data_IF_697735914002
#
_entry.id   IF_697735914002
#
_cell.length_a   1.000
_cell.length_b   1.000
_cell.length_c   1.000
_cell.angle_alpha   90.00
_cell.angle_beta   90.00
_cell.angle_gamma   90.00
#
_symmetry.space_group_name_H-M   'P 1'
#
loop_
_entity.id
_entity.type
_entity.pdbx_description
1 polymer ?
#
# COMPACT_ATOMS: atom_id res chain seq x y z
N UNK A 1 23.18 -11.79 4.36
CA UNK A 1 23.50 -10.83 3.91
C UNK A 1 23.02 -10.13 2.54
N UNK A 2 22.55 -8.81 2.70
CA UNK A 2 21.91 -8.59 1.39
C UNK A 2 22.61 -8.58 0.07
N UNK A 3 22.27 -8.86 -1.01
CA UNK A 3 22.94 -8.88 -2.36
C UNK A 3 23.17 -7.59 -3.15
N UNK A 4 22.31 -6.70 -2.46
CA UNK A 4 22.92 -4.94 -2.91
C UNK A 4 23.66 -4.79 -2.04
N UNK A 5 23.60 -4.84 -0.60
CA UNK A 5 24.99 -4.13 0.16
C UNK A 5 26.08 -5.17 -0.23
N UNK A 6 26.10 -6.62 0.13
CA UNK A 6 27.24 -7.36 -0.40
C UNK A 6 27.88 -6.98 -1.65
N UNK A 7 27.34 -6.14 -2.97
CA UNK A 7 27.70 -6.15 -4.41
C UNK A 7 28.00 -4.55 -4.22
N UNK A 8 27.91 -3.62 -3.55
CA UNK A 8 28.24 -2.17 -3.34
C UNK A 8 29.48 -2.66 -2.72
N UNK A 9 29.94 -3.12 -1.47
CA UNK A 9 30.33 -3.35 -0.65
C UNK A 9 31.98 -4.07 -1.12
N UNK A 10 31.59 -5.03 -2.74
CA UNK A 10 32.68 -5.57 -3.86
C UNK A 10 32.97 -4.72 -4.71
N UNK A 11 31.71 -3.72 -5.41
CA UNK A 11 32.39 -2.74 -5.90
C UNK A 11 33.42 -1.93 -5.83
N UNK A 12 33.18 -1.25 -4.54
CA UNK A 12 34.47 -0.46 -3.40
C UNK A 12 35.81 -0.86 -3.30
N UNK A 13 35.89 -2.62 -2.83
CA UNK A 13 37.03 -3.13 -2.99
C UNK A 13 37.72 -3.46 -4.01
N UNK A 14 36.56 -3.59 -5.34
CA UNK A 14 37.13 -3.94 -6.07
C UNK A 14 38.05 -2.69 -7.02
N UNK A 15 37.12 -1.55 -6.71
CA UNK A 15 37.80 -0.23 -7.07
C UNK A 15 38.92 0.46 -6.88
N UNK A 16 38.95 0.08 -5.51
CA UNK A 16 40.56 0.55 -4.88
C UNK A 16 41.91 -0.54 -5.11
N UNK A 17 41.19 -1.90 -5.12
CA UNK A 17 42.60 -2.56 -5.16
C UNK A 17 42.84 -3.21 -6.78
N UNK A 18 41.85 -3.03 -7.80
CA UNK A 18 42.03 -3.63 -8.97
C UNK A 18 42.39 -2.85 -9.98
N UNK A 19 43.58 -2.49 -10.92
CA UNK A 19 43.50 -1.22 -11.91
C UNK A 19 43.13 -2.33 -13.12
N UNK A 20 42.07 -2.49 -13.69
CA UNK A 20 41.99 -2.79 -14.89
C UNK A 20 42.71 -2.14 -16.00
N UNK A 21 43.17 -3.14 -17.06
CA UNK A 21 44.01 -2.83 -18.44
C UNK A 21 43.07 -1.60 -19.01
N UNK A 22 43.53 -1.04 -19.99
CA UNK A 22 42.61 -0.58 -21.36
C UNK A 22 41.86 -1.34 -22.16
N UNK A 23 40.50 -1.10 -21.97
CA UNK A 23 39.39 -2.08 -22.68
C UNK A 23 38.57 -3.16 -22.23
N UNK A 24 39.00 -3.21 -20.39
CA UNK A 24 38.23 -4.11 -19.72
C UNK A 24 37.22 -3.39 -18.55
N UNK A 25 36.26 -4.03 -18.33
CA UNK A 25 34.86 -3.63 -18.05
C UNK A 25 34.57 -4.38 -16.79
N UNK A 26 34.20 -4.30 -15.69
CA UNK A 26 33.43 -5.10 -15.05
C UNK A 26 31.95 -4.96 -14.97
N UNK A 27 31.18 -6.19 -15.17
CA UNK A 27 29.40 -5.84 -14.84
C UNK A 27 29.14 -7.22 -14.18
N UNK A 28 28.56 -6.91 -13.63
CA UNK A 28 27.87 -7.50 -12.40
C UNK A 28 26.39 -8.12 -12.76
N UNK A 29 26.45 -9.31 -13.06
CA UNK A 29 25.39 -10.01 -13.52
C UNK A 29 24.60 -11.04 -12.61
N UNK A 30 23.53 -11.58 -12.48
CA UNK A 30 22.66 -12.48 -12.14
C UNK A 30 21.70 -11.56 -11.70
N UNK A 31 21.47 -12.35 -10.08
CA UNK A 31 20.13 -10.98 -9.23
C UNK A 31 20.13 -9.65 -8.71
N UNK A 32 21.55 -9.29 -8.80
CA UNK A 32 21.56 -8.21 -8.70
C UNK A 32 21.23 -7.65 -10.01
N UNK A 33 21.56 -7.34 -10.97
CA UNK A 33 21.00 -7.18 -12.85
C UNK A 33 19.36 -6.54 -12.42
N UNK A 34 18.86 -7.75 -11.90
CA UNK A 34 17.28 -7.49 -11.95
C UNK A 34 16.98 -7.15 -10.93
N UNK A 35 17.70 -6.74 -10.02
CA UNK A 35 17.18 -5.96 -9.15
C UNK A 35 17.54 -4.39 -9.41
N UNK A 36 18.38 -4.01 -10.17
CA UNK A 36 19.03 -2.84 -10.33
C UNK A 36 17.80 -2.31 -11.31
N UNK A 37 17.44 -3.07 -12.31
CA UNK A 37 16.49 -3.08 -13.66
C UNK A 37 15.14 -3.00 -13.11
N UNK A 38 14.76 -3.51 -11.69
CA UNK A 38 13.74 -3.33 -11.27
C UNK A 38 13.09 -2.07 -10.48
N UNK A 39 14.57 -1.90 -9.89
CA UNK A 39 14.61 0.06 -8.90
C UNK A 39 14.49 0.79 -9.65
N UNK A 40 15.61 0.91 -11.03
CA UNK A 40 15.37 2.22 -12.08
C UNK A 40 13.59 2.07 -12.80
N UNK A 41 13.19 0.62 -12.84
CA UNK A 41 11.43 0.57 -13.27
C UNK A 41 10.31 1.36 -11.99
N UNK A 42 11.04 0.95 -11.07
CA UNK A 42 9.85 1.64 -10.04
C UNK A 42 9.84 3.02 -9.54
N UNK A 43 11.09 3.38 -9.88
CA UNK A 43 11.44 5.01 -9.91
C UNK A 43 10.80 5.98 -10.78
N UNK A 44 10.25 5.68 -11.92
CA UNK A 44 9.47 6.00 -13.15
C UNK A 44 7.80 5.25 -12.63
N UNK A 45 7.61 4.01 -12.16
CA UNK A 45 6.26 3.71 -12.50
C UNK A 45 5.40 3.93 -11.09
N UNK A 46 6.25 3.88 -9.91
CA UNK A 46 6.09 4.52 -8.42
C UNK A 46 4.79 5.65 -8.84
N UNK A 47 5.83 6.55 -9.15
CA UNK A 47 4.85 7.92 -9.47
C UNK A 47 3.75 8.06 -10.39
N UNK A 48 4.20 7.56 -11.74
CA UNK A 48 2.90 7.61 -12.68
C UNK A 48 1.84 6.94 -12.07
N UNK A 49 2.07 5.53 -11.55
CA UNK A 49 1.07 5.39 -11.03
C UNK A 49 -0.10 5.78 -9.85
N UNK A 50 1.28 6.69 -9.20
CA UNK A 50 0.11 7.13 -8.01
C UNK A 50 -0.52 8.40 -8.23
N UNK A 51 -0.14 8.80 -9.50
CA UNK A 51 -0.52 10.33 -10.13
C UNK A 51 -1.90 9.94 -10.93
N UNK A 52 -1.70 8.34 -11.69
CA UNK A 52 -3.58 7.97 -12.29
C UNK A 52 -4.10 7.38 -11.18
N UNK A 53 -4.03 7.31 -9.68
CA UNK A 53 -4.36 6.95 -8.59
C UNK A 53 -5.05 7.98 -8.22
N UNK A 54 -4.57 9.51 -7.63
CA UNK A 54 -5.16 10.78 -7.80
C UNK A 54 -6.02 11.24 -8.51
N UNK A 55 -5.87 10.73 -10.09
CA UNK A 55 -6.29 11.54 -11.02
C UNK A 55 -8.09 10.99 -10.78
N UNK A 56 -8.39 9.66 -10.64
CA UNK A 56 -9.31 8.54 -10.77
C UNK A 56 -9.99 9.07 -9.56
N UNK A 57 -9.15 9.15 -8.61
CA UNK A 57 -10.08 9.44 -7.45
C UNK A 57 -10.76 10.85 -7.14
N UNK A 58 -9.93 11.90 -7.85
CA UNK A 58 -10.33 13.34 -8.21
C UNK A 58 -11.69 12.86 -9.23
N UNK A 59 -11.73 12.43 -10.16
CA UNK A 59 -12.43 12.25 -11.30
C UNK A 59 -14.13 11.83 -10.65
N UNK A 60 -13.71 10.58 -9.13
CA UNK A 60 -14.90 9.91 -8.72
C UNK A 60 -15.44 10.75 -7.59
N UNK A 61 -14.52 11.56 -7.04
CA UNK A 61 -14.96 12.08 -5.77
C UNK A 61 -15.30 13.41 -6.07
N UNK A 62 -14.63 14.28 -7.37
CA UNK A 62 -14.70 15.55 -7.55
C UNK A 62 -14.08 16.40 -6.23
N UNK A 63 -13.94 16.05 -4.96
CA UNK A 63 -13.39 17.05 -4.15
C UNK A 63 -12.19 16.44 -3.74
N UNK A 64 -11.14 17.62 -3.60
CA UNK A 64 -9.86 17.53 -3.51
C UNK A 64 -9.79 16.96 -1.82
N UNK A 65 -10.50 17.15 -0.89
CA UNK A 65 -10.79 17.15 0.33
C UNK A 65 -10.67 15.52 0.93
N UNK A 66 -11.73 14.93 0.02
CA UNK A 66 -11.91 13.47 -0.28
C UNK A 66 -10.88 12.67 -0.56
N UNK A 67 -9.63 12.83 -1.37
CA UNK A 67 -8.99 12.37 -1.67
C UNK A 67 -7.96 12.51 -1.09
N UNK A 68 -7.31 14.05 -0.38
CA UNK A 68 -6.82 13.88 0.80
C UNK A 68 -6.82 12.93 1.77
N UNK A 69 -8.46 12.67 2.26
CA UNK A 69 -8.35 11.92 3.08
C UNK A 69 -7.95 10.01 3.19
N UNK A 70 -8.34 9.66 1.62
CA UNK A 70 -7.68 8.82 1.04
C UNK A 70 -6.07 8.31 0.87
N UNK A 71 -5.74 9.69 0.85
CA UNK A 71 -4.29 9.49 0.29
C UNK A 71 -3.17 9.21 2.00
N UNK A 72 -4.23 10.23 2.89
CA UNK A 72 -3.47 10.66 4.75
C UNK A 72 -4.13 9.03 4.49
N UNK A 73 -4.64 8.33 4.72
CA UNK A 73 -4.74 6.59 5.46
C UNK A 73 -3.95 5.94 5.20
N UNK A 74 -3.03 6.00 3.86
CA UNK A 74 -2.50 5.06 3.33
C UNK A 74 -0.76 5.07 4.27
N UNK A 75 -0.24 5.88 4.52
CA UNK A 75 0.68 6.02 5.79
C UNK A 75 0.23 5.29 7.02
N UNK A 76 -0.86 5.36 7.31
CA UNK A 76 -1.45 4.98 8.84
C UNK A 76 -1.38 3.39 8.65
N UNK A 77 -1.88 3.17 7.14
CA UNK A 77 -2.01 1.33 6.76
C UNK A 77 -0.42 1.08 7.24
N UNK A 78 0.62 2.02 6.29
CA UNK A 78 2.19 1.10 6.07
C UNK A 78 2.88 0.85 7.80
N UNK A 79 2.05 1.80 8.34
CA UNK A 79 2.48 1.48 10.11
C UNK A 79 2.05 0.22 10.49
N UNK A 80 0.88 -0.51 10.17
CA UNK A 80 1.04 -1.90 10.72
C UNK A 80 1.79 -2.78 9.80
N UNK A 81 2.36 -2.86 8.64
CA UNK A 81 3.09 -3.52 7.84
C UNK A 81 4.42 -3.88 8.52
N UNK A 82 5.03 -1.94 8.83
CA UNK A 82 6.35 -1.83 9.80
C UNK A 82 6.22 -2.78 10.54
N UNK A 83 5.40 -2.47 11.41
CA UNK A 83 5.24 -3.25 12.58
C UNK A 83 5.29 -4.79 12.34
N UNK A 84 4.67 -5.39 12.07
CA UNK A 84 4.92 -6.94 11.75
C UNK A 84 6.36 -7.57 11.20
N UNK A 85 6.48 -6.81 9.88
CA UNK A 85 8.05 -6.65 9.45
C UNK A 85 8.93 -6.59 10.05
N UNK A 86 8.97 -5.40 11.68
CA UNK A 86 9.87 -5.87 13.01
C UNK A 86 9.63 -6.72 13.92
N UNK A 87 8.38 -7.36 14.19
CA UNK A 87 8.17 -8.35 14.78
C UNK A 87 8.41 -9.90 14.18
N UNK A 88 8.24 -10.01 13.27
CA UNK A 88 9.04 -11.19 12.39
C UNK A 88 10.53 -10.92 12.29
N UNK A 89 11.01 -10.17 12.62
CA UNK A 89 12.62 -9.64 12.29
C UNK A 89 12.86 -9.90 10.38
N UNK A 90 11.99 -9.44 9.62
CA UNK A 90 12.09 -9.61 8.11
C UNK A 90 12.68 -8.27 7.72
N UNK A 91 14.11 -8.03 6.83
CA UNK A 91 14.62 -7.39 6.33
C UNK A 91 13.59 -6.50 5.13
N UNK A 92 14.19 -5.72 5.18
CA UNK A 92 13.18 -5.02 3.30
C UNK A 92 13.99 -5.76 2.29
N UNK A 93 12.91 -5.87 1.66
CA UNK A 93 13.14 -6.38 0.38
C UNK A 93 12.53 -6.29 -0.73
N UNK A 94 12.92 -6.53 -2.14
CA UNK A 94 11.83 -6.53 -2.78
C UNK A 94 10.41 -6.96 -2.92
N UNK A 95 10.16 -8.39 -2.16
CA UNK A 95 9.05 -9.05 -1.70
C UNK A 95 8.71 -8.22 -0.93
N UNK A 96 9.11 -7.81 0.06
CA UNK A 96 8.40 -7.14 1.13
C UNK A 96 7.54 -5.55 0.57
N UNK A 97 8.36 -4.67 -0.38
CA UNK A 97 7.75 -3.79 -1.08
C UNK A 97 6.77 -3.70 -2.03
N UNK A 98 6.53 -5.55 -2.03
CA UNK A 98 5.32 -5.88 -3.15
C UNK A 98 4.20 -6.02 -2.15
N UNK A 99 4.97 -6.43 -1.42
CA UNK A 99 3.48 -6.29 0.02
C UNK A 99 2.98 -5.07 0.54
N UNK A 100 3.61 -4.22 0.48
CA UNK A 100 3.23 -2.94 1.10
C UNK A 100 2.38 -2.17 -0.16
N UNK A 101 2.80 -2.64 -1.81
CA UNK A 101 1.85 -1.58 -2.38
C UNK A 101 0.16 -3.01 -2.16
N UNK A 102 0.51 -4.18 -2.35
CA UNK A 102 -0.70 -4.48 -2.05
C UNK A 102 -1.63 -4.52 -0.89
N UNK A 103 -0.70 -3.84 -0.04
CA UNK A 103 -1.63 -3.28 1.34
C UNK A 103 -2.06 -1.89 0.98
N UNK A 104 -1.45 -0.77 0.31
CA UNK A 104 -1.67 0.21 -0.69
C UNK A 104 -2.79 0.01 -1.21
N UNK A 105 -2.87 -0.87 -1.96
CA UNK A 105 -4.09 -1.27 -3.05
C UNK A 105 -5.34 -1.77 -1.59
N UNK A 106 -5.48 -2.38 -1.26
CA UNK A 106 -6.58 -2.63 -0.35
C UNK A 106 -6.93 -1.37 0.65
N UNK A 107 -6.00 -1.09 1.46
CA UNK A 107 -6.40 0.21 1.92
C UNK A 107 -7.23 1.31 0.97
N UNK A 108 -6.92 1.62 0.12
CA UNK A 108 -7.74 2.40 -0.82
C UNK A 108 -8.82 1.79 -1.14
N UNK A 109 -8.86 0.98 -1.35
CA UNK A 109 -10.61 0.03 -1.78
C UNK A 109 -11.35 0.73 -0.45
N UNK A 110 -10.79 -0.32 0.63
CA UNK A 110 -11.50 0.24 1.84
C UNK A 110 -12.05 1.27 1.95
N UNK A 111 -11.12 2.45 1.93
CA UNK A 111 -11.49 4.41 2.28
C UNK A 111 -12.16 4.80 1.19
N UNK A 112 -11.94 4.36 -0.15
CA UNK A 112 -12.88 4.39 -1.18
C UNK A 112 -14.74 4.15 -0.49
N UNK A 113 -14.60 2.80 -0.80
CA UNK A 113 -15.87 2.72 -0.48
C UNK A 113 -16.24 2.83 0.56
N UNK A 114 -15.81 3.02 2.12
CA UNK A 114 -16.14 4.01 3.10
C UNK A 114 -16.45 5.17 2.99
N UNK A 115 -15.92 6.20 2.29
CA UNK A 115 -16.35 7.69 1.98
C UNK A 115 -17.44 7.65 1.07
N UNK A 116 -17.66 6.76 -0.19
CA UNK A 116 -18.88 6.25 -1.15
C UNK A 116 -20.30 6.58 0.04
N UNK A 117 -20.01 5.70 1.04
CA UNK A 117 -21.49 5.62 1.78
C UNK A 117 -21.46 6.66 2.62
N UNK A 118 -19.93 7.18 3.52
CA UNK A 118 -20.85 8.25 4.50
C UNK A 118 -21.26 9.68 3.31
N UNK A 119 -20.81 9.40 2.01
CA UNK A 119 -21.64 10.93 1.14
C UNK A 119 -22.41 10.33 1.23
N UNK A 120 -23.00 9.28 0.49
CA UNK A 120 -24.54 9.00 0.55
C UNK A 120 -25.15 9.01 1.45
N UNK A 121 -24.90 8.70 2.80
CA UNK A 121 -25.71 8.67 4.22
C UNK A 121 -26.08 10.45 3.95
N UNK A 122 -24.78 11.56 3.94
CA UNK A 122 -24.70 12.72 4.31
C UNK A 122 -25.64 13.32 3.23
N UNK A 123 -25.89 12.97 1.95
CA UNK A 123 -26.92 13.25 0.57
C UNK A 123 -28.15 13.08 1.06
N UNK A 124 -28.41 11.69 2.03
CA UNK A 124 -29.89 11.14 1.87
C UNK A 124 -30.31 12.62 3.67
N UNK A 125 -28.97 12.90 4.34
CA UNK A 125 -30.07 13.69 5.30
C UNK A 125 -30.22 14.86 5.10
N UNK A 126 -28.99 15.35 3.91
CA UNK A 126 -29.74 16.97 3.44
C UNK A 126 -30.89 16.96 2.62
N UNK A 127 -31.15 15.81 1.88
CA UNK A 127 -31.94 15.52 0.97
C UNK A 127 -33.74 15.62 1.85
N UNK A 128 -33.70 15.17 3.60
CA UNK A 128 -34.38 15.05 4.03
C UNK A 128 -34.90 16.57 4.84
N UNK A 129 -33.62 17.00 4.97
CA UNK A 129 -33.53 18.60 5.96
C UNK A 129 -34.22 20.01 5.03
N UNK A 130 -33.75 19.31 3.54
CA UNK A 130 -34.42 20.33 2.33
C UNK A 130 -36.03 19.94 2.55
N UNK A 131 -36.57 18.66 2.30
CA UNK A 131 -37.93 18.86 2.03
C UNK A 131 -38.59 18.99 3.70
N UNK A 132 -37.73 19.18 4.87
CA UNK A 132 -38.37 19.14 6.00
C UNK A 132 -38.17 20.99 6.55
N UNK A 133 -37.63 21.64 5.74
CA UNK A 133 -37.19 22.94 5.86
C UNK A 133 -36.34 23.42 7.43
N UNK A 134 -35.91 22.43 8.21
CA UNK A 134 -35.13 22.17 8.98
C UNK A 134 -33.54 22.72 9.02
N UNK A 135 -32.95 23.12 9.89
CA UNK A 135 -31.35 23.14 9.78
C UNK A 135 -31.11 22.07 10.26
N UNK A 136 -29.92 21.18 9.76
CA UNK A 136 -29.32 20.00 10.62
C UNK A 136 -28.63 20.17 11.17
N UNK A 137 -28.87 19.27 12.57
CA UNK A 137 -28.08 19.72 13.92
C UNK A 137 -27.20 18.79 14.36
N UNK A 138 -26.28 18.88 14.55
CA UNK A 138 -24.81 18.10 14.76
C UNK A 138 -24.71 16.87 15.42
N UNK A 139 -26.56 16.69 16.10
CA UNK A 139 -26.62 15.02 16.44
C UNK A 139 -26.85 14.58 15.30
N UNK A 140 -27.65 15.11 14.14
CA UNK A 140 -28.37 14.39 13.02
C UNK A 140 -27.07 13.92 11.78
N UNK A 141 -26.49 14.90 12.01
CA UNK A 141 -25.17 14.59 11.41
C UNK A 141 -24.19 13.73 12.06
N UNK A 142 -24.11 13.82 13.04
CA UNK A 142 -23.36 12.39 13.56
C UNK A 142 -24.35 11.09 13.54
N UNK A 143 -25.23 11.22 13.69
CA UNK A 143 -26.38 9.90 13.39
C UNK A 143 -25.95 9.68 12.28
N UNK A 144 -26.33 10.62 11.49
CA UNK A 144 -25.89 9.77 9.40
C UNK A 144 -24.58 9.61 9.07
N UNK A 145 -23.63 9.72 10.09
CA UNK A 145 -22.24 9.44 10.00
C UNK A 145 -22.00 7.90 10.51
N UNK A 146 -22.42 7.95 11.63
CA UNK A 146 -22.70 6.44 12.31
C UNK A 146 -23.27 5.18 11.34
N UNK A 147 -24.68 5.93 11.35
CA UNK A 147 -25.47 5.17 10.40
C UNK A 147 -24.94 4.74 9.29
N UNK A 148 -24.24 5.42 8.25
CA UNK A 148 -23.31 4.94 6.67
C UNK A 148 -22.57 4.13 6.77
N UNK A 149 -21.67 5.02 7.62
CA UNK A 149 -20.17 3.95 8.45
C UNK A 149 -20.59 2.38 8.44
N UNK A 150 -21.86 2.79 9.94
CA UNK A 150 -22.02 0.97 10.23
C UNK A 150 -22.66 -0.17 9.17
N UNK A 151 -23.40 0.59 8.40
CA UNK A 151 -23.53 -0.43 6.70
C UNK A 151 -22.50 -1.31 6.69
N UNK A 152 -21.19 -0.58 6.72
CA UNK A 152 -20.22 -1.08 5.70
C UNK A 152 -19.25 -1.63 6.82
N UNK A 153 -19.14 -1.41 8.12
CA UNK A 153 -18.40 -2.36 9.01
C UNK A 153 -17.95 -3.72 8.76
N UNK A 154 -19.46 -4.33 8.24
CA UNK A 154 -19.92 -6.07 8.58
C UNK A 154 -19.29 -6.22 6.94
N UNK A 155 -19.19 -5.64 5.99
CA UNK A 155 -18.90 -6.12 4.48
C UNK A 155 -17.13 -6.08 4.72
N UNK A 156 -16.69 -5.02 5.15
CA UNK A 156 -15.42 -4.85 5.13
C UNK A 156 -14.53 -6.00 6.44
N UNK A 157 -15.46 -5.76 7.53
CA UNK A 157 -14.23 -6.92 8.02
C UNK A 157 -14.80 -8.11 8.08
N UNK A 158 -15.81 -8.61 6.66
CA UNK A 158 -15.87 -10.15 5.90
C UNK A 158 -14.63 -9.88 5.08
N UNK A 159 -14.43 -9.09 4.70
CA UNK A 159 -12.91 -8.66 3.56
C UNK A 159 -11.73 -8.92 3.97
N UNK A 160 -11.63 -8.42 5.24
CA UNK A 160 -10.25 -8.37 5.98
C UNK A 160 -9.80 -9.65 6.42
N UNK A 161 -11.20 -10.20 7.51
CA UNK A 161 -11.12 -11.49 7.57
C UNK A 161 -10.39 -12.71 6.46
N UNK A 162 -11.19 -12.46 5.71
CA UNK A 162 -10.69 -13.35 4.51
C UNK A 162 -9.21 -13.09 3.75
N UNK A 163 -9.21 -12.14 3.82
CA UNK A 163 -7.79 -11.74 3.14
C UNK A 163 -6.51 -12.18 4.38
N UNK A 164 -7.12 -11.74 5.64
CA UNK A 164 -6.15 -12.44 6.88
C UNK A 164 -6.17 -14.45 6.82
N UNK A 165 -7.21 -15.02 6.35
CA UNK A 165 -7.16 -16.38 6.72
C UNK A 165 -6.92 -16.78 5.57
N UNK A 166 -6.81 -16.56 3.68
CA UNK A 166 -6.33 -16.61 2.99
C UNK A 166 -4.81 -16.74 3.37
N UNK A 167 -4.36 -15.68 3.67
CA UNK A 167 -2.55 -15.88 3.50
C UNK A 167 -1.85 -16.28 4.60
N UNK A 168 -2.77 -16.55 5.96
CA UNK A 168 -2.09 -17.20 6.69
C UNK A 168 -1.07 -18.76 6.16
N UNK A 169 -2.07 -19.73 5.96
CA UNK A 169 -1.02 -20.57 5.31
C UNK A 169 0.17 -20.18 4.21
N UNK A 170 0.13 -19.21 3.77
CA UNK A 170 1.12 -18.57 2.67
C UNK A 170 2.56 -17.72 3.89
N UNK A 171 2.15 -17.60 4.93
CA UNK A 171 2.64 -16.89 6.09
C UNK A 171 3.14 -17.77 6.99
N UNK A 172 2.66 -18.84 6.98
CA UNK A 172 3.39 -20.01 8.03
C UNK A 172 3.98 -21.27 7.47
N UNK A 173 3.76 -21.47 5.60
CA UNK A 173 3.96 -22.43 4.78
C UNK A 173 5.61 -22.61 4.61
N UNK A 174 5.76 -23.72 4.88
CA UNK A 174 7.08 -24.59 4.45
C UNK A 174 7.48 -24.76 3.12
N UNK A 175 8.58 -24.73 2.44
CA UNK A 175 8.76 -25.37 1.37
C UNK A 175 9.74 -24.18 0.30
N UNK A 176 10.02 -24.96 -1.19
CA UNK A 176 10.49 -24.06 -1.54
C UNK A 176 9.99 -22.51 -2.21
N UNK A 177 10.67 -21.91 -2.19
CA UNK A 177 9.74 -20.39 -2.14
C UNK A 177 9.22 -19.78 -1.47
N UNK A 178 8.69 -20.21 -0.06
CA UNK A 178 8.14 -19.87 1.05
C UNK A 178 8.60 -18.97 1.95
N UNK A 179 10.03 -18.83 1.88
CA UNK A 179 10.30 -17.52 2.20
C UNK A 179 10.29 -16.09 1.26
N UNK A 180 10.03 -16.14 0.06
CA UNK A 180 9.65 -14.84 -0.32
C UNK A 180 8.08 -14.58 -0.29
N UNK A 181 7.57 -15.88 -0.23
CA UNK A 181 5.73 -15.95 -0.44
C UNK A 181 5.82 -14.75 1.05
N UNK A 182 6.11 -15.51 2.18
CA UNK A 182 5.50 -15.06 3.36
C UNK A 182 5.90 -14.15 3.77
N UNK A 183 7.17 -13.08 3.24
CA UNK A 183 7.42 -12.31 3.03
C UNK A 183 6.68 -11.18 2.28
N UNK A 184 5.66 -11.60 1.33
CA UNK A 184 4.75 -10.95 0.62
C UNK A 184 3.44 -10.94 1.29
N UNK A 185 3.05 -12.29 2.53
CA UNK A 185 2.03 -12.27 2.98
C UNK A 185 1.90 -11.24 4.31
N UNK A 186 3.23 -11.38 5.17
CA UNK A 186 3.31 -10.64 6.23
C UNK A 186 3.00 -8.91 5.91
#
# INVERSE_FOLDING_TARGET
VDVGTYVESAKIHLANNLKLPAGYSITWAGQYEYMERAKEKLTYVLPLTLAIIVILLYLNFRAFSEVAIIIVTLPMAMIGGLWLMYLEGFNFSGAVGVGFIALAGVAVEIGVIMLVYLNQALAELKEKAEERAEPISDDAYQDALLHGAGLRVRPVMMTVATIIIGLMPILYGTGTGSEIMSRIAA
#
